data_IF_173937699299
#
_entry.id   IF_173937699299
#
_cell.length_a   1.000
_cell.length_b   1.000
_cell.length_c   1.000
_cell.angle_alpha   90.00
_cell.angle_beta   90.00
_cell.angle_gamma   90.00
#
_symmetry.space_group_name_H-M   'P 1'
#
loop_
_entity.id
_entity.type
_entity.pdbx_description
1 polymer ?
#
# COMPACT_ATOMS: atom_id res chain seq x y z
N UNK A 1 9.98 -10.06 -4.64
CA UNK A 1 8.75 -11.01 -3.77
C UNK A 1 7.73 -11.16 -4.60
N UNK A 2 7.01 -12.21 -4.75
CA UNK A 2 5.44 -12.49 -5.80
C UNK A 2 4.67 -12.07 -4.81
N UNK A 3 3.95 -11.07 -5.67
CA UNK A 3 2.47 -10.42 -5.34
C UNK A 3 1.39 -11.09 -5.65
N UNK A 4 0.95 -11.43 -5.16
CA UNK A 4 -0.60 -12.09 -5.25
C UNK A 4 -1.20 -12.05 -5.99
N UNK A 5 -1.40 -13.00 -7.19
CA UNK A 5 -2.11 -13.05 -8.36
C UNK A 5 -3.55 -12.59 -8.31
N UNK A 6 -3.91 -12.43 -7.30
CA UNK A 6 -5.49 -12.04 -6.88
C UNK A 6 -5.46 -10.32 -6.79
N UNK A 7 -5.00 -9.48 -6.89
CA UNK A 7 -5.61 -8.49 -7.49
C UNK A 7 -7.07 -8.27 -8.16
N UNK A 8 -7.74 -8.52 -7.92
CA UNK A 8 -9.22 -8.07 -8.45
C UNK A 8 -9.28 -7.07 -8.84
N UNK A 9 -9.30 -6.48 -10.32
CA UNK A 9 -9.58 -5.31 -10.42
C UNK A 9 -11.06 -4.39 -10.11
N UNK A 10 -10.85 -3.76 -9.43
CA UNK A 10 -11.92 -3.37 -8.41
C UNK A 10 -12.61 -2.41 -9.41
N UNK A 11 -14.11 -2.15 -9.41
CA UNK A 11 -14.59 -1.64 -10.18
C UNK A 11 -14.65 -0.01 -9.21
N UNK A 12 -15.03 0.84 -9.50
CA UNK A 12 -14.72 2.38 -9.44
C UNK A 12 -16.31 1.91 -7.88
N UNK A 13 -15.68 2.85 -7.04
CA UNK A 13 -15.97 2.59 -5.48
C UNK A 13 -15.18 1.20 -5.01
N UNK A 14 -14.13 0.29 -5.17
CA UNK A 14 -13.88 -0.80 -4.46
C UNK A 14 -12.91 -0.14 -3.39
N UNK A 15 -12.92 -1.17 -2.42
CA UNK A 15 -11.72 -0.77 -1.50
C UNK A 15 -10.79 -1.87 -1.45
N UNK A 16 -9.47 -1.52 -1.58
CA UNK A 16 -8.72 -2.35 -2.12
C UNK A 16 -7.42 -2.36 -0.51
N UNK A 17 -6.98 -3.48 -0.11
CA UNK A 17 -6.23 -4.21 1.09
C UNK A 17 -5.24 -4.71 0.49
N UNK A 18 -4.23 -4.22 0.71
CA UNK A 18 -2.55 -4.45 0.67
C UNK A 18 -2.15 -5.14 1.97
N UNK A 19 -1.62 -6.54 2.21
CA UNK A 19 -0.54 -6.80 3.25
C UNK A 19 1.46 -6.94 2.92
N UNK A 20 1.95 -5.93 3.21
CA UNK A 20 3.09 -5.95 2.19
C UNK A 20 4.35 -6.80 3.68
N UNK A 21 4.60 -7.99 3.74
CA UNK A 21 5.55 -8.14 4.67
C UNK A 21 6.93 -7.81 4.09
N UNK A 22 7.73 -7.35 5.56
CA UNK A 22 9.02 -7.08 5.70
C UNK A 22 9.88 -7.55 6.50
N UNK A 23 11.28 -7.02 6.22
CA UNK A 23 12.06 -8.24 7.12
C UNK A 23 11.92 -7.49 8.69
N UNK A 24 12.50 -8.06 10.14
CA UNK A 24 12.64 -8.02 11.06
C UNK A 24 13.26 -6.74 11.61
N UNK A 25 14.71 -6.19 10.59
CA UNK A 25 15.31 -5.28 11.29
C UNK A 25 14.38 -4.26 10.35
N UNK A 26 13.33 -4.24 9.73
CA UNK A 26 12.31 -2.76 9.51
C UNK A 26 11.45 -2.14 10.48
N UNK A 27 11.36 -3.19 11.38
CA UNK A 27 10.44 -3.05 12.30
C UNK A 27 9.84 -1.65 13.16
N UNK A 28 11.24 -1.03 13.20
CA UNK A 28 11.21 0.00 14.04
C UNK A 28 11.40 1.41 13.00
N UNK A 29 11.12 0.84 11.71
CA UNK A 29 11.28 1.93 10.25
C UNK A 29 10.24 2.48 9.71
N UNK A 30 9.91 4.23 9.37
CA UNK A 30 8.72 4.24 8.84
C UNK A 30 8.69 3.87 7.83
N UNK A 31 7.35 2.79 7.03
CA UNK A 31 7.05 2.28 6.33
C UNK A 31 6.10 3.33 5.34
N UNK A 32 6.49 3.17 3.70
CA UNK A 32 5.86 4.26 2.68
C UNK A 32 5.10 3.16 2.32
N UNK A 33 4.40 3.91 1.59
CA UNK A 33 3.43 3.24 -0.02
C UNK A 33 3.78 4.31 -0.98
N UNK A 34 4.43 3.68 -1.89
CA UNK A 34 5.13 4.46 -3.33
C UNK A 34 3.96 3.95 -4.38
N UNK A 35 3.69 4.29 -5.70
CA UNK A 35 3.64 4.05 -6.75
C UNK A 35 4.45 3.95 -7.82
N UNK A 36 4.48 3.14 -8.36
CA UNK A 36 5.26 2.98 -9.62
C UNK A 36 6.48 1.57 -9.59
N UNK A 37 6.64 1.25 -10.89
CA UNK A 37 7.22 0.06 -11.02
C UNK A 37 8.70 -0.17 -10.20
N UNK A 38 9.62 0.75 -10.40
CA UNK A 38 11.16 1.19 -9.70
C UNK A 38 10.68 1.37 -8.38
N UNK A 39 10.99 0.60 -7.09
CA UNK A 39 11.05 1.00 -5.65
C UNK A 39 12.26 2.41 -5.63
N UNK A 40 13.12 2.62 -6.46
CA UNK A 40 13.94 3.99 -6.04
C UNK A 40 13.41 5.42 -6.04
N UNK A 41 12.59 5.38 -7.65
CA UNK A 41 12.10 6.32 -8.36
C UNK A 41 10.37 6.42 -8.30
N UNK A 42 9.72 5.41 -7.27
CA UNK A 42 8.18 5.60 -7.41
C UNK A 42 7.80 6.87 -6.33
N UNK A 43 6.40 7.06 -6.75
CA UNK A 43 6.19 8.10 -6.15
C UNK A 43 5.67 8.08 -4.89
N UNK A 44 5.72 8.47 -3.71
CA UNK A 44 5.41 8.24 -2.70
C UNK A 44 3.95 8.84 -2.35
N UNK A 45 3.09 8.05 -2.13
CA UNK A 45 1.57 8.27 -1.48
C UNK A 45 1.37 8.50 -0.15
N UNK A 46 2.24 7.78 0.68
CA UNK A 46 2.06 7.76 2.43
C UNK A 46 2.88 7.22 3.05
N UNK A 47 3.07 7.54 3.86
CA UNK A 47 3.63 7.19 5.43
C UNK A 47 3.06 6.61 6.69
N UNK A 48 3.86 5.49 7.07
CA UNK A 48 3.14 5.12 8.40
C UNK A 48 3.37 6.11 10.00
N UNK A 49 2.37 6.52 10.69
CA UNK A 49 0.94 6.18 10.44
C UNK A 49 0.51 6.83 9.61
N UNK A 50 -0.97 6.17 8.71
CA UNK A 50 -1.31 7.66 7.95
C UNK A 50 -2.97 7.48 7.72
N UNK A 51 -3.82 8.35 8.15
CA UNK A 51 -5.56 8.10 7.75
C UNK A 51 -5.93 8.90 7.64
N UNK A 52 -6.03 9.00 6.05
CA UNK A 52 -6.99 9.91 5.23
C UNK A 52 -8.02 9.16 4.74
N UNK A 53 -9.41 9.96 4.28
CA UNK A 53 -10.25 9.23 3.43
C UNK A 53 -10.16 8.08 2.18
N UNK A 54 -8.81 8.67 1.58
CA UNK A 54 -8.49 7.81 0.65
C UNK A 54 -7.62 6.77 0.55
N UNK A 55 -6.44 7.06 1.79
CA UNK A 55 -5.55 6.03 2.19
C UNK A 55 -5.69 5.82 3.29
N UNK A 56 -5.88 4.28 3.94
CA UNK A 56 -4.93 3.94 5.48
C UNK A 56 -3.91 2.91 5.45
N UNK A 57 -2.79 3.92 6.26
CA UNK A 57 -1.70 2.97 5.93
C UNK A 57 -1.42 3.10 7.66
N UNK A 58 -1.59 1.69 7.91
CA UNK A 58 -0.95 1.03 9.28
C UNK A 58 0.09 0.11 9.89
N UNK A 59 0.82 0.54 10.02
CA UNK A 59 1.81 -0.54 10.42
C UNK A 59 1.56 -1.78 11.72
N UNK A 60 1.26 -2.73 11.70
CA UNK A 60 1.01 -3.97 12.91
C UNK A 60 2.00 -4.32 13.60
N UNK A 61 3.14 -4.07 13.16
CA UNK A 61 4.49 -4.48 13.85
C UNK A 61 5.51 -5.75 13.37
N UNK A 62 4.45 -6.23 12.70
CA UNK A 62 4.81 -7.27 11.73
C UNK A 62 4.89 -7.40 10.33
N UNK A 63 3.55 -6.85 9.81
CA UNK A 63 3.34 -6.52 8.62
C UNK A 63 2.56 -4.68 8.90
N UNK A 64 2.51 -4.23 7.68
CA UNK A 64 1.77 -2.82 7.23
C UNK A 64 0.81 -3.59 6.41
N UNK A 65 -0.06 -3.38 6.94
CA UNK A 65 -1.33 -3.22 6.19
C UNK A 65 -1.75 -1.82 6.16
N UNK A 66 -1.79 -1.83 4.69
CA UNK A 66 -2.54 -0.61 3.38
C UNK A 66 -3.98 -1.36 3.23
N UNK A 67 -4.87 -0.07 3.16
CA UNK A 67 -5.97 0.19 2.84
C UNK A 67 -6.51 1.44 1.71
N UNK A 68 -6.33 1.27 0.62
CA UNK A 68 -6.99 2.02 -0.45
C UNK A 68 -8.63 1.93 -0.32
N UNK A 69 -8.89 3.12 -0.76
CA UNK A 69 -10.28 3.79 -0.49
C UNK A 69 -10.96 4.28 -1.75
N UNK A 70 -11.68 3.57 -2.68
CA UNK A 70 -12.05 4.75 -3.56
C UNK A 70 -11.12 4.84 -5.23
N UNK A 71 -10.61 3.05 -4.99
CA UNK A 71 -9.97 3.28 -6.23
C UNK A 71 -10.52 3.73 -7.71
N UNK A 72 -9.68 4.56 -8.52
CA UNK A 72 -10.00 5.13 -9.61
C UNK A 72 -9.28 4.84 -10.69
N UNK A 73 -9.31 4.44 -12.01
CA UNK A 73 -8.63 4.08 -12.68
C UNK A 73 -7.51 4.89 -12.74
N UNK A 74 -7.02 5.52 -12.85
CA UNK A 74 -5.75 6.32 -12.62
C UNK A 74 -4.68 5.81 -11.42
N UNK A 75 -5.17 4.79 -10.12
CA UNK A 75 -4.91 3.95 -9.82
C UNK A 75 -4.33 2.67 -10.42
N UNK A 76 -4.57 2.42 -11.38
CA UNK A 76 -3.94 0.93 -11.77
C UNK A 76 -2.87 1.41 -12.65
N UNK A 77 -2.19 2.51 -13.07
CA UNK A 77 -1.14 2.96 -13.88
C UNK A 77 0.09 2.83 -13.22
#
# INVERSE_FOLDING_TARGET
>A
MVMDEKVKIGTELDTFSANCSYDAHYKNHTKCWCRGYFRDSCNVIAFTPNSTNRVALKDTGSQPIITVSYLVKEDTD
#
